data_IF_513289888884
#
_entry.id   IF_513289888884
#
_cell.length_a   1.000
_cell.length_b   1.000
_cell.length_c   1.000
_cell.angle_alpha   90.00
_cell.angle_beta   90.00
_cell.angle_gamma   90.00
#
_symmetry.space_group_name_H-M   'P 1'
#
loop_
_entity.id
_entity.type
_entity.pdbx_description
1 polymer ?
#
# COMPACT_ATOMS: atom_id res chain seq x y z
N UNK A 1 -30.76 -20.52 -31.55
CA UNK A 1 -30.20 -21.76 -30.46
C UNK A 1 -28.78 -20.65 -30.60
N UNK A 2 -28.33 -19.69 -29.89
CA UNK A 2 -26.67 -18.73 -30.20
C UNK A 2 -26.53 -18.54 -28.78
N UNK A 3 -27.40 -18.49 -27.29
CA UNK A 3 -26.98 -18.47 -26.75
C UNK A 3 -25.53 -19.24 -25.82
N UNK A 4 -25.74 -20.74 -25.75
CA UNK A 4 -24.92 -21.64 -25.45
C UNK A 4 -23.51 -21.18 -25.44
N UNK A 5 -23.25 -20.55 -26.63
CA UNK A 5 -21.83 -20.91 -27.46
C UNK A 5 -20.96 -19.65 -26.88
N UNK A 6 -21.59 -18.77 -26.86
CA UNK A 6 -21.29 -17.40 -25.84
C UNK A 6 -20.81 -17.69 -24.50
N UNK A 7 -21.86 -18.26 -23.56
CA UNK A 7 -21.52 -18.63 -22.69
C UNK A 7 -20.72 -19.60 -22.23
N UNK A 8 -20.33 -20.60 -22.95
CA UNK A 8 -19.32 -21.93 -22.60
C UNK A 8 -17.59 -20.93 -23.57
N UNK A 9 -17.85 -20.31 -24.21
CA UNK A 9 -16.42 -19.21 -24.77
C UNK A 9 -16.39 -18.65 -23.73
N UNK A 10 -17.25 -17.69 -22.80
CA UNK A 10 -16.97 -16.80 -21.78
C UNK A 10 -16.26 -17.69 -20.54
N UNK A 11 -16.79 -18.72 -20.31
CA UNK A 11 -16.68 -19.68 -19.79
C UNK A 11 -15.05 -19.91 -19.26
N UNK A 12 -15.00 -20.33 -20.73
CA UNK A 12 -13.31 -20.64 -21.04
C UNK A 12 -12.20 -19.85 -21.00
N UNK A 13 -12.56 -18.72 -21.04
CA UNK A 13 -11.90 -17.28 -21.33
C UNK A 13 -11.63 -17.17 -19.88
N UNK A 14 -12.55 -17.42 -18.76
CA UNK A 14 -12.21 -16.78 -17.52
C UNK A 14 -11.45 -17.87 -17.01
N UNK A 15 -12.01 -18.95 -17.66
CA UNK A 15 -10.98 -19.91 -16.94
C UNK A 15 -9.18 -19.85 -17.32
N UNK A 16 -9.39 -19.37 -18.61
CA UNK A 16 -7.97 -19.67 -18.73
C UNK A 16 -7.40 -18.02 -18.12
N UNK A 17 -7.96 -17.15 -17.75
CA UNK A 17 -7.36 -15.84 -17.00
C UNK A 17 -6.91 -15.91 -15.61
N UNK A 18 -7.98 -16.82 -15.23
CA UNK A 18 -7.65 -17.58 -13.99
C UNK A 18 -6.58 -18.49 -13.65
N UNK A 19 -6.25 -19.16 -14.51
CA UNK A 19 -4.91 -19.98 -14.68
C UNK A 19 -3.85 -19.58 -15.05
N UNK A 20 -3.77 -18.51 -15.45
CA UNK A 20 -2.66 -17.43 -15.84
C UNK A 20 -2.21 -16.71 -14.78
N UNK A 21 -3.27 -16.25 -14.00
CA UNK A 21 -2.91 -15.33 -13.10
C UNK A 21 -2.58 -16.48 -11.80
N UNK A 22 -3.26 -17.38 -11.26
CA UNK A 22 -2.38 -18.39 -10.34
C UNK A 22 -0.91 -18.92 -11.02
N UNK A 23 -0.45 -19.13 -12.17
CA UNK A 23 1.14 -19.42 -12.47
C UNK A 23 1.67 -18.28 -12.44
N UNK A 24 1.34 -17.10 -12.48
CA UNK A 24 2.22 -15.79 -12.22
C UNK A 24 2.41 -15.62 -10.28
N UNK A 25 1.01 -16.11 -9.70
CA UNK A 25 1.52 -15.60 -8.55
C UNK A 25 2.00 -16.87 -7.72
N UNK A 26 2.10 -17.95 -8.57
CA UNK A 26 3.11 -19.38 -7.99
C UNK A 26 4.35 -18.81 -8.28
N UNK A 27 4.92 -17.55 -9.32
CA UNK A 27 5.99 -17.64 -9.71
C UNK A 27 7.02 -16.48 -8.98
N UNK A 28 5.84 -15.42 -8.71
CA UNK A 28 6.18 -14.05 -7.50
C UNK A 28 6.42 -15.20 -6.35
N UNK A 29 5.60 -15.92 -5.90
CA UNK A 29 6.10 -16.57 -4.41
C UNK A 29 7.12 -17.24 -4.61
N UNK A 30 7.39 -17.84 -5.56
CA UNK A 30 8.85 -19.03 -5.77
C UNK A 30 10.33 -17.50 -5.62
N UNK A 31 9.80 -17.18 -6.15
CA UNK A 31 11.01 -16.09 -6.36
C UNK A 31 11.47 -15.46 -5.20
N UNK A 32 10.09 -15.08 -4.36
CA UNK A 32 10.50 -14.64 -2.65
C UNK A 32 11.23 -15.52 -2.30
N UNK A 33 10.69 -16.91 -2.10
CA UNK A 33 10.87 -18.19 -1.02
C UNK A 33 12.65 -18.11 -1.79
N UNK A 34 13.12 -18.15 -2.84
CA UNK A 34 14.09 -18.28 -3.49
C UNK A 34 15.34 -17.40 -3.04
N UNK A 35 15.01 -15.87 -2.78
CA UNK A 35 15.47 -14.36 -2.32
C UNK A 35 15.73 -14.61 -0.36
N UNK A 36 14.46 -15.17 -0.07
CA UNK A 36 14.62 -15.36 1.54
C UNK A 36 15.61 -16.34 1.98
N UNK A 37 15.76 -17.57 1.24
CA UNK A 37 16.35 -18.79 1.32
C UNK A 37 18.19 -18.52 0.58
N UNK A 38 18.08 -18.29 -0.06
CA UNK A 38 19.65 -17.74 -0.91
C UNK A 38 20.15 -17.00 -0.44
N UNK A 39 19.43 -16.40 0.51
CA UNK A 39 20.39 -15.15 1.27
C UNK A 39 21.03 -15.72 3.03
N UNK A 40 20.37 -17.18 2.97
CA UNK A 40 20.47 -18.06 4.16
C UNK A 40 21.85 -18.66 4.39
N UNK A 41 22.39 -18.94 2.82
CA UNK A 41 23.56 -19.41 2.18
C UNK A 41 25.32 -19.09 2.46
N UNK A 42 25.03 -17.46 2.16
CA UNK A 42 25.80 -16.14 1.73
C UNK A 42 26.75 -16.68 3.20
N UNK A 43 28.07 -17.01 3.34
CA UNK A 43 28.83 -16.69 4.67
C UNK A 43 28.99 -15.40 5.18
N UNK A 44 28.43 -15.13 6.57
CA UNK A 44 28.56 -13.35 6.72
C UNK A 44 29.68 -13.27 7.07
N UNK A 45 30.37 -12.69 5.81
CA UNK A 45 31.32 -11.70 5.91
C UNK A 45 31.21 -10.74 5.99
N UNK A 46 32.13 -10.10 7.17
CA UNK A 46 32.30 -9.07 8.05
C UNK A 46 30.83 -8.02 8.27
N UNK A 47 30.49 -8.35 10.11
CA UNK A 47 29.84 -7.15 10.80
C UNK A 47 30.35 -5.73 10.36
N UNK A 48 30.10 -5.16 8.95
CA UNK A 48 30.20 -3.49 9.30
C UNK A 48 29.33 -3.08 10.17
N UNK A 49 30.00 -2.46 10.93
CA UNK A 49 29.81 -1.96 12.43
C UNK A 49 28.67 -1.24 11.57
N UNK A 50 27.79 -1.41 12.20
CA UNK A 50 25.78 -0.79 12.02
C UNK A 50 26.70 0.61 12.12
N UNK A 51 26.81 1.65 11.33
CA UNK A 51 26.80 3.29 11.37
C UNK A 51 25.37 3.26 12.84
N UNK A 52 25.60 3.30 13.61
CA UNK A 52 24.55 3.31 14.53
C UNK A 52 23.77 4.83 14.17
N UNK A 53 22.28 4.31 13.40
CA UNK A 53 21.88 5.03 12.76
C UNK A 53 21.42 6.28 13.30
N UNK A 54 22.03 7.37 12.92
CA UNK A 54 22.11 8.72 13.65
C UNK A 54 20.87 9.22 13.91
N UNK A 55 20.49 9.05 15.18
CA UNK A 55 18.71 9.61 15.18
C UNK A 55 18.22 10.21 14.55
N UNK A 56 16.99 9.25 14.16
CA UNK A 56 16.60 9.43 12.88
C UNK A 56 15.83 10.46 12.80
N UNK A 57 17.22 11.44 11.27
CA UNK A 57 16.68 12.69 10.88
C UNK A 57 15.26 12.81 11.19
N UNK A 58 14.60 14.05 11.98
CA UNK A 58 13.96 14.46 11.97
C UNK A 58 13.36 14.97 10.70
N UNK A 59 12.52 14.56 10.06
CA UNK A 59 11.95 14.36 8.85
C UNK A 59 11.97 16.08 8.67
N UNK A 60 12.45 17.08 7.99
CA UNK A 60 11.77 18.37 8.15
C UNK A 60 10.08 18.29 8.06
N UNK A 61 10.06 19.56 8.52
CA UNK A 61 8.64 19.54 8.38
C UNK A 61 7.80 20.22 7.44
N UNK A 62 8.65 20.53 6.36
CA UNK A 62 8.28 20.97 5.02
C UNK A 62 7.88 19.68 4.18
N UNK A 63 8.66 18.71 4.27
CA UNK A 63 8.56 17.32 3.71
C UNK A 63 7.31 16.36 4.11
N UNK A 64 6.80 16.63 5.47
CA UNK A 64 6.14 16.18 6.16
C UNK A 64 4.83 16.67 5.55
N UNK A 65 4.39 17.93 5.81
CA UNK A 65 3.20 19.17 4.73
C UNK A 65 3.15 18.59 3.66
N UNK A 66 4.27 18.50 2.83
CA UNK A 66 4.33 18.15 1.30
C UNK A 66 3.25 16.45 0.92
N UNK A 67 3.90 16.23 1.78
CA UNK A 67 3.33 14.53 2.23
C UNK A 67 1.67 14.26 2.24
N UNK A 68 1.84 15.68 3.51
CA UNK A 68 0.34 15.71 4.33
C UNK A 68 -0.42 16.56 3.09
N UNK A 69 -0.44 17.54 2.09
CA UNK A 69 -1.08 17.96 1.26
C UNK A 69 -1.54 17.07 -0.37
N UNK A 70 -0.27 16.18 -0.61
CA UNK A 70 -0.92 14.67 -1.36
C UNK A 70 -1.96 13.71 -0.77
N UNK A 71 -1.51 13.86 0.11
CA UNK A 71 -2.12 12.83 1.54
C UNK A 71 -3.83 13.07 1.43
N UNK A 72 -4.18 14.50 1.53
CA UNK A 72 -5.17 14.81 2.05
C UNK A 72 -5.70 15.03 0.48
N UNK A 73 -4.97 15.12 -0.77
CA UNK A 73 -5.77 14.76 -2.24
C UNK A 73 -6.51 13.50 -2.47
N UNK A 74 -5.52 12.95 -2.16
CA UNK A 74 -5.51 11.10 -2.16
C UNK A 74 -6.82 10.58 -1.56
N UNK A 75 -7.18 11.39 0.12
CA UNK A 75 -8.34 10.92 0.82
C UNK A 75 -9.75 11.38 0.04
N UNK A 76 -9.49 13.02 -0.71
CA UNK A 76 -10.96 13.35 -1.15
C UNK A 76 -11.31 12.67 -2.43
N UNK A 77 -10.09 12.21 -3.12
CA UNK A 77 -10.08 11.51 -4.59
C UNK A 77 -11.02 10.15 -3.86
N UNK A 78 -10.43 9.69 -3.08
CA UNK A 78 -10.93 8.26 -2.97
C UNK A 78 -11.50 8.17 -1.20
N UNK A 79 -12.19 8.70 -1.15
CA UNK A 79 -12.88 8.39 0.56
C UNK A 79 -13.37 7.18 0.82
N UNK A 80 -13.46 6.97 2.30
CA UNK A 80 -13.54 5.57 2.38
C UNK A 80 -12.16 4.25 2.30
N UNK A 81 -11.16 4.72 2.08
CA UNK A 81 -9.47 3.78 1.89
C UNK A 81 -9.17 3.93 3.00
N UNK A 82 -8.72 2.91 3.30
CA UNK A 82 -7.58 1.98 3.81
C UNK A 82 -5.92 2.94 4.04
N UNK A 83 -5.61 2.88 5.10
CA UNK A 83 -3.77 3.54 4.99
C UNK A 83 -2.75 2.61 4.22
N UNK A 84 -3.07 1.67 3.88
CA UNK A 84 -2.45 0.83 2.84
C UNK A 84 -2.52 1.38 1.63
N UNK A 85 -3.86 1.94 0.69
CA UNK A 85 -4.56 2.00 -0.35
C UNK A 85 -3.98 3.28 -0.26
N UNK A 86 -3.80 4.20 0.33
CA UNK A 86 -3.17 5.50 0.27
C UNK A 86 -1.91 5.66 0.43
N UNK A 87 -1.02 4.75 1.11
CA UNK A 87 0.12 4.45 0.74
C UNK A 87 1.12 3.68 -0.39
N UNK A 88 0.03 3.25 -0.98
CA UNK A 88 0.57 2.84 -2.28
C UNK A 88 0.45 3.70 -3.21
N UNK A 89 -0.81 4.59 -3.19
CA UNK A 89 -1.32 5.28 -4.60
C UNK A 89 -0.09 6.78 -4.30
N UNK A 90 0.31 6.92 -3.28
CA UNK A 90 1.27 8.17 -3.55
C UNK A 90 2.67 7.85 -2.89
N UNK A 91 3.11 6.58 -2.97
CA UNK A 91 4.58 5.65 -3.34
C UNK A 91 4.96 5.78 -1.77
N UNK A 92 4.08 5.80 -1.15
CA UNK A 92 5.05 5.66 0.39
C UNK A 92 4.66 4.92 1.15
N UNK A 93 5.45 4.80 1.99
CA UNK A 93 5.09 3.33 3.27
C UNK A 93 3.69 4.22 4.44
N UNK A 94 3.28 2.89 5.11
CA UNK A 94 2.54 3.06 6.03
C UNK A 94 2.99 4.08 6.93
N UNK A 95 3.71 3.18 7.48
CA UNK A 95 5.00 4.30 8.56
C UNK A 95 5.00 5.73 8.71
N UNK A 96 5.31 6.08 7.27
CA UNK A 96 6.01 7.33 6.65
C UNK A 96 4.59 8.50 6.81
N UNK A 97 3.13 7.65 6.53
CA UNK A 97 1.94 7.75 6.58
C UNK A 97 1.17 8.43 8.02
N UNK A 98 1.60 7.74 8.76
CA UNK A 98 1.56 8.01 10.47
C UNK A 98 1.36 9.60 10.89
N UNK A 99 2.64 10.39 10.64
CA UNK A 99 3.01 11.54 10.99
C UNK A 99 1.35 12.41 10.21
N UNK A 100 1.61 12.26 8.98
CA UNK A 100 0.63 13.33 7.94
C UNK A 100 -0.63 13.28 8.42
N UNK A 101 -0.79 12.11 8.57
CA UNK A 101 -2.49 11.71 8.93
C UNK A 101 -2.98 12.16 9.94
N UNK A 102 -2.23 11.53 11.22
CA UNK A 102 -2.34 12.44 13.04
C UNK A 102 -2.39 13.52 12.51
N UNK A 103 -1.78 14.52 11.98
CA UNK A 103 -1.19 16.03 11.47
C UNK A 103 -3.00 16.53 10.87
N UNK A 104 -3.26 15.67 9.77
CA UNK A 104 -4.58 16.19 9.04
C UNK A 104 -5.81 16.07 9.98
N UNK A 105 -5.80 14.56 10.78
CA UNK A 105 -7.12 14.82 11.52
C UNK A 105 -6.69 15.65 12.87
N UNK A 106 -5.98 15.99 13.60
CA UNK A 106 -5.75 17.07 14.28
C UNK A 106 -5.87 18.52 13.88
N UNK A 107 -5.90 18.41 12.36
CA UNK A 107 -6.07 19.85 11.66
C UNK A 107 -7.48 19.99 11.38
N UNK A 108 -8.28 18.86 11.80
CA UNK A 108 -9.91 18.99 11.60
C UNK A 108 -10.26 18.53 10.07
N UNK A 109 -8.94 18.27 9.34
CA UNK A 109 -9.40 17.90 8.06
C UNK A 109 -9.97 16.12 7.34
N UNK A 110 -9.98 15.60 7.92
CA UNK A 110 -10.08 14.04 7.89
C UNK A 110 -10.79 13.97 9.00
N UNK A 111 -11.79 12.89 9.35
CA UNK A 111 -12.35 11.59 9.69
C UNK A 111 -11.81 10.49 9.70
N UNK A 112 -11.58 9.17 10.81
CA UNK A 112 -11.60 8.10 10.75
C UNK A 112 -13.04 7.27 11.25
N UNK A 113 -13.35 6.43 10.15
CA UNK A 113 -14.39 5.61 10.50
C UNK A 113 -14.04 3.86 10.84
N UNK A 114 -14.06 2.91 11.75
CA UNK A 114 -13.97 1.66 11.84
C UNK A 114 -12.84 1.93 12.53
N UNK A 115 -12.16 0.27 13.10
CA UNK A 115 -11.10 -0.06 14.21
C UNK A 115 -10.09 -1.12 13.95
N UNK A 116 -8.83 -0.98 14.01
CA UNK A 116 -7.77 -1.21 13.72
C UNK A 116 -7.51 -1.38 11.88
N UNK A 117 -7.51 -2.60 11.66
CA UNK A 117 -7.45 -2.73 10.27
C UNK A 117 -8.34 -2.31 9.19
N UNK A 118 -9.95 -2.02 9.83
CA UNK A 118 -10.92 -1.80 9.20
C UNK A 118 -11.32 -0.19 9.50
N UNK A 119 -9.97 0.53 9.52
CA UNK A 119 -9.88 1.74 9.75
C UNK A 119 -10.41 2.85 8.33
N UNK A 120 -10.98 3.37 7.96
CA UNK A 120 -11.42 3.96 6.67
C UNK A 120 -11.18 5.66 7.00
N UNK A 121 -10.96 6.17 5.94
CA UNK A 121 -10.65 7.80 6.25
C UNK A 121 -11.57 8.31 5.43
N UNK A 122 -12.00 9.59 5.52
CA UNK A 122 -12.76 10.54 4.94
C UNK A 122 -12.54 12.14 5.20
N UNK A 123 -12.58 12.72 4.06
CA UNK A 123 -12.63 13.82 4.36
C UNK A 123 -13.50 14.66 5.26
N UNK A 124 -13.14 15.45 5.78
CA UNK A 124 -14.77 16.61 6.86
C UNK A 124 -14.39 17.58 5.73
N UNK A 125 -15.58 17.31 4.39
CA UNK A 125 -16.34 18.35 3.78
C UNK A 125 -16.28 19.59 4.90
N UNK A 126 -15.48 20.59 4.42
CA UNK A 126 -15.54 21.86 4.74
C UNK A 126 -16.92 22.29 3.63
N UNK A 127 -17.81 22.09 4.01
CA UNK A 127 -18.94 23.01 3.00
C UNK A 127 -18.60 24.62 3.39
N UNK A 128 -18.24 24.83 2.01
CA UNK A 128 -18.15 26.22 1.81
C UNK A 128 -18.68 26.74 0.49
#
# INVERSE_FOLDING_TARGET
MAKTTSNDELARHIERLVQEHIAESRRAAQEALDRAFGSATAPKTARLVSKRRAGGRRRPPEEVAEIGERLYGAICAHPGEGMAAFAAEIGTTVSELHRPMTRLKRDGRIRSVGKRHLTRYFPIATSS
#
